data_IF_558392191768
#
_entry.id   IF_558392191768
#
_cell.length_a   1.000
_cell.length_b   1.000
_cell.length_c   1.000
_cell.angle_alpha   90.00
_cell.angle_beta   90.00
_cell.angle_gamma   90.00
#
_symmetry.space_group_name_H-M   'P 1'
#
loop_
_entity.id
_entity.type
_entity.pdbx_description
1 polymer ?
#
# COMPACT_ATOMS: atom_id res chain seq x y z
N UNK A 1 -2.72 -5.01 8.78
CA UNK A 1 -1.49 -5.10 9.52
C UNK A 1 -1.23 -4.71 11.15
N UNK A 2 -0.94 -5.82 11.77
CA UNK A 2 -1.74 -5.51 13.13
C UNK A 2 -0.21 -4.25 13.55
N UNK A 3 0.42 -3.46 12.83
CA UNK A 3 0.93 -2.06 13.91
C UNK A 3 0.28 -0.73 13.45
N UNK A 4 -0.26 -1.30 11.89
CA UNK A 4 -1.39 0.18 11.65
C UNK A 4 -2.76 -0.04 12.09
N UNK A 5 -3.37 -1.09 12.40
CA UNK A 5 -4.36 -1.65 12.95
C UNK A 5 -4.53 -1.21 14.16
N UNK A 6 -3.24 -1.15 15.15
CA UNK A 6 -3.36 -0.98 16.83
C UNK A 6 -2.62 0.40 16.59
N UNK A 7 -2.13 0.74 16.14
CA UNK A 7 -0.74 2.24 16.69
C UNK A 7 -1.69 3.81 15.79
N UNK A 8 -2.22 3.71 14.24
CA UNK A 8 -2.24 4.63 13.39
C UNK A 8 -3.50 4.14 12.46
N UNK A 9 -4.66 3.37 12.71
CA UNK A 9 -5.98 2.61 12.55
C UNK A 9 -6.76 3.64 11.16
N UNK A 10 -6.92 3.03 9.70
CA UNK A 10 -6.95 3.78 8.93
C UNK A 10 -8.71 3.69 8.61
N UNK A 11 -8.86 5.27 8.67
CA UNK A 11 -10.29 5.32 8.62
C UNK A 11 -11.54 5.05 6.90
N UNK A 12 -11.93 4.26 7.05
CA UNK A 12 -12.60 3.78 5.79
C UNK A 12 -13.20 5.47 5.01
N UNK A 13 -12.88 5.28 3.80
CA UNK A 13 -12.81 6.34 3.00
C UNK A 13 -12.01 7.79 3.32
N UNK A 14 -11.07 7.20 4.34
CA UNK A 14 -10.00 8.57 4.36
C UNK A 14 -8.97 8.48 3.67
N UNK A 15 -7.87 9.36 4.04
CA UNK A 15 -6.99 10.08 3.28
C UNK A 15 -5.81 9.38 3.99
N UNK A 16 -4.48 8.47 3.67
CA UNK A 16 -3.47 8.36 4.32
C UNK A 16 -2.14 8.53 3.74
N UNK A 17 -1.10 9.01 4.54
CA UNK A 17 0.05 9.14 3.66
C UNK A 17 1.04 7.82 4.39
N UNK A 18 1.81 7.28 3.23
CA UNK A 18 2.49 6.82 3.57
C UNK A 18 4.16 7.20 2.99
N UNK A 19 5.22 7.41 4.34
CA UNK A 19 6.41 8.42 4.60
C UNK A 19 7.32 7.38 4.57
N UNK A 20 8.62 7.62 3.84
CA UNK A 20 9.69 7.02 4.25
C UNK A 20 10.74 7.31 3.16
N UNK A 21 12.17 6.61 3.43
CA UNK A 21 13.42 6.53 2.21
C UNK A 21 13.61 5.33 1.37
N UNK A 22 14.40 5.46 0.49
CA UNK A 22 14.64 4.45 -0.21
C UNK A 22 15.12 3.20 0.75
N UNK A 23 14.22 2.04 0.29
CA UNK A 23 14.38 0.53 1.31
C UNK A 23 13.87 0.43 2.04
N UNK A 24 13.08 1.51 2.42
CA UNK A 24 12.61 0.91 4.08
C UNK A 24 11.21 0.55 3.99
N UNK A 25 10.95 -0.79 2.56
CA UNK A 25 10.00 -1.48 1.97
C UNK A 25 8.45 -0.48 1.89
N UNK A 26 8.25 0.58 1.20
CA UNK A 26 7.02 1.25 1.26
C UNK A 26 5.95 0.49 0.20
N UNK A 27 6.97 0.06 -1.25
CA UNK A 27 6.48 -0.57 -2.04
C UNK A 27 5.65 -2.24 -1.84
N UNK A 28 6.53 -3.04 -0.56
CA UNK A 28 6.24 -4.04 -0.35
C UNK A 28 4.58 -3.72 0.56
N UNK A 29 5.03 -3.03 1.78
CA UNK A 29 3.85 -1.97 2.08
C UNK A 29 2.98 -1.69 1.72
N UNK A 30 2.78 -1.25 0.46
CA UNK A 30 1.68 -0.84 -0.40
C UNK A 30 0.91 -2.24 -1.41
N UNK A 31 2.12 -3.09 -1.69
CA UNK A 31 1.47 -4.40 -2.01
C UNK A 31 0.72 -5.15 -0.89
N UNK A 32 0.91 -5.24 0.38
CA UNK A 32 0.50 -5.41 1.59
C UNK A 32 -1.10 -5.39 1.70
N UNK A 33 -1.02 -4.18 1.46
CA UNK A 33 -2.49 -3.25 1.64
C UNK A 33 -3.55 -3.51 0.04
N UNK A 34 -2.89 -3.71 -0.72
CA UNK A 34 -3.80 -4.04 -1.65
C UNK A 34 -4.22 -5.73 -1.79
N UNK A 35 -3.28 -6.60 -0.98
CA UNK A 35 -3.58 -8.33 -0.85
C UNK A 35 -4.99 -7.86 0.04
N UNK A 36 -4.50 -7.35 1.41
CA UNK A 36 -5.54 -7.44 2.31
C UNK A 36 -7.21 -6.89 1.94
N UNK A 37 -6.98 -5.98 1.10
CA UNK A 37 -7.97 -5.57 0.77
C UNK A 37 -8.92 -6.35 -0.06
N UNK A 38 -8.45 -6.78 -0.87
CA UNK A 38 -8.82 -8.19 -1.66
C UNK A 38 -8.91 -9.35 -1.34
N UNK A 39 -8.44 -9.53 -0.41
CA UNK A 39 -9.07 -10.79 0.24
C UNK A 39 -9.49 -10.68 1.70
N UNK A 40 -9.32 -9.75 2.91
CA UNK A 40 -10.35 -10.15 3.87
C UNK A 40 -11.44 -8.69 3.56
N UNK A 41 -11.53 -8.10 2.59
CA UNK A 41 -12.67 -6.83 2.37
C UNK A 41 -13.49 -7.18 1.04
N UNK A 42 -12.98 -8.03 0.34
CA UNK A 42 -13.79 -8.11 -1.27
C UNK A 42 -13.37 -7.16 -2.36
N UNK A 43 -12.69 -6.08 -1.67
CA UNK A 43 -12.42 -4.78 -2.25
C UNK A 43 -11.57 -4.60 -3.55
N UNK A 44 -11.47 -3.35 -4.56
CA UNK A 44 -10.51 -3.54 -5.60
C UNK A 44 -9.75 -1.90 -4.84
N UNK A 45 -8.82 -2.26 -5.61
CA UNK A 45 -7.55 -1.16 -5.72
C UNK A 45 -7.03 -1.23 -6.71
N UNK A 46 -6.31 0.40 -6.99
CA UNK A 46 -6.41 1.24 -8.30
C UNK A 46 -4.92 1.34 -7.71
N UNK A 47 -3.64 1.56 -8.48
CA UNK A 47 -2.64 2.00 -8.16
C UNK A 47 -2.26 2.66 -8.99
N UNK A 48 -1.45 3.79 -8.76
CA UNK A 48 -1.37 5.08 -9.79
C UNK A 48 0.68 5.77 -9.62
N UNK A 49 1.23 5.13 -10.29
CA UNK A 49 2.66 4.97 -10.33
C UNK A 49 2.91 6.39 -10.75
N UNK A 50 3.06 7.71 -10.25
CA UNK A 50 3.35 8.78 -10.96
C UNK A 50 5.09 9.29 -10.31
N UNK A 51 5.71 9.23 -11.05
CA UNK A 51 7.04 9.27 -11.12
C UNK A 51 8.01 8.26 -10.58
N UNK A 52 7.65 7.12 -10.33
CA UNK A 52 7.63 5.67 -10.34
C UNK A 52 8.61 4.90 -11.29
N UNK A 53 9.95 4.34 -10.42
CA UNK A 53 10.52 3.52 -11.59
C UNK A 53 9.81 2.47 -12.69
N UNK A 54 10.25 2.47 -13.59
CA UNK A 54 9.72 1.51 -14.58
C UNK A 54 9.78 0.14 -13.77
N UNK A 55 11.24 -0.01 -13.49
CA UNK A 55 11.42 -1.74 -12.76
C UNK A 55 10.50 -1.78 -11.85
N UNK A 56 10.62 -0.86 -10.60
CA UNK A 56 9.27 -1.32 -9.56
C UNK A 56 7.93 -1.63 -10.26
N UNK A 57 7.64 -0.85 -11.20
CA UNK A 57 6.42 -0.84 -11.93
C UNK A 57 5.93 -2.80 -12.71
N UNK A 58 7.54 -2.56 -13.09
CA UNK A 58 7.46 -3.89 -13.38
C UNK A 58 7.14 -5.36 -12.54
N UNK A 59 7.93 -5.07 -11.51
CA UNK A 59 8.11 -6.02 -10.23
C UNK A 59 6.84 -5.80 -9.05
N UNK A 60 5.58 -5.37 -9.46
CA UNK A 60 4.44 -5.07 -9.62
C UNK A 60 3.07 -5.21 -10.26
N UNK A 61 3.53 -6.20 -11.34
CA UNK A 61 2.88 -6.39 -12.42
C UNK A 61 2.92 -8.26 -12.05
#
# INVERSE_FOLDING_TARGET
IKVIDLICPFARGGKVGLFGGAGVGKTITMLELIRNIAVEHSGLSVFAGVGERTREGNDFY
#
